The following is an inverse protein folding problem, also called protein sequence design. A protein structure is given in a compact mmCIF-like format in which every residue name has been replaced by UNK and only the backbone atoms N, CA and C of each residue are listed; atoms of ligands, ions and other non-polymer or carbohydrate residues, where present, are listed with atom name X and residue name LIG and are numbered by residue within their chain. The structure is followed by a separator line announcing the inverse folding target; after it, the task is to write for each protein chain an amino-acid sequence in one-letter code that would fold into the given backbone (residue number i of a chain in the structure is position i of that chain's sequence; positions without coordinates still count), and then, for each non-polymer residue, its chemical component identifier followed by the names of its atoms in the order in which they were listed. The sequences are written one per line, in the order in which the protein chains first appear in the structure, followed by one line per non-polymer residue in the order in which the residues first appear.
data_IF_569354692285
#
_entry.id   IF_569354692285
#
_cell.length_a   1.000
_cell.length_b   1.000
_cell.length_c   1.000
_cell.angle_alpha   90.00
_cell.angle_beta   90.00
_cell.angle_gamma   90.00
#
_symmetry.space_group_name_H-M   'P 1'
#
loop_
_entity.id
_entity.type
_entity.pdbx_description
1 polymer ?
#
# COMPACT_ATOMS: atom_id res chain seq x y z
N UNK A 1 -15.84 -28.42 -7.71
CA UNK A 1 -14.27 -27.54 -8.07
C UNK A 1 -14.59 -26.66 -6.00
N UNK A 2 -13.25 -26.69 -5.54
CA UNK A 2 -13.31 -25.88 -4.30
C UNK A 2 -12.93 -24.26 -4.73
N UNK A 3 -13.50 -23.35 -4.51
CA UNK A 3 -12.94 -22.23 -4.62
C UNK A 3 -12.43 -21.40 -3.14
N UNK A 4 -11.18 -20.42 -3.80
CA UNK A 4 -9.90 -20.69 -3.10
C UNK A 4 -9.77 -18.82 -3.21
N UNK A 5 -9.98 -18.19 -2.07
CA UNK A 5 -10.11 -16.45 -2.62
C UNK A 5 -8.86 -16.29 -1.46
N UNK A 6 -7.76 -15.76 -2.62
CA UNK A 6 -6.15 -15.63 -1.97
C UNK A 6 -6.00 -14.23 -2.18
N UNK A 7 -6.00 -13.99 -0.53
CA UNK A 7 -5.56 -12.64 -0.67
C UNK A 7 -3.98 -11.86 -0.78
N UNK A 8 -3.28 -11.60 -1.26
CA UNK A 8 -1.97 -11.50 -1.49
C UNK A 8 -1.76 -9.86 -0.86
N UNK A 9 -1.29 -10.03 -0.14
CA UNK A 9 -0.51 -8.42 0.76
C UNK A 9 0.73 -8.08 0.09
N UNK A 10 0.51 -7.33 -0.20
CA UNK A 10 2.16 -6.60 -1.07
C UNK A 10 2.62 -5.38 -0.03
N UNK A 11 4.02 -5.58 0.41
CA UNK A 11 4.95 -4.69 1.04
C UNK A 11 5.52 -4.22 -0.14
N UNK A 12 5.58 -2.91 0.06
CA UNK A 12 6.71 -1.71 -0.38
C UNK A 12 7.57 -1.48 -0.01
N UNK A 13 9.02 -2.16 0.77
CA UNK A 13 9.79 -1.27 1.64
C UNK A 13 11.08 -1.13 1.51
N UNK A 14 11.49 -0.10 1.53
CA UNK A 14 10.72 1.50 2.02
C UNK A 14 9.11 1.82 1.52
N UNK A 15 8.49 2.40 2.07
CA UNK A 15 8.40 3.07 3.18
C UNK A 15 7.53 1.89 4.01
N UNK A 16 6.93 0.97 3.64
CA UNK A 16 6.33 0.58 4.64
C UNK A 16 7.44 -0.61 5.69
N UNK A 17 7.25 -1.10 6.13
CA UNK A 17 7.62 -2.67 6.72
C UNK A 17 6.58 -3.74 6.33
N UNK A 18 7.59 -4.99 6.88
CA UNK A 18 7.35 -6.37 6.41
C UNK A 18 6.46 -6.88 7.24
N UNK A 19 6.32 -6.04 8.50
CA UNK A 19 5.51 -7.06 9.46
C UNK A 19 4.06 -6.14 9.68
N UNK A 20 3.81 -5.54 8.59
CA UNK A 20 2.31 -4.97 8.62
C UNK A 20 1.21 -5.54 7.97
N UNK A 21 0.16 -4.92 7.49
CA UNK A 21 -0.92 -5.48 7.18
C UNK A 21 -0.28 -5.88 5.49
N UNK A 22 0.01 -4.39 4.91
CA UNK A 22 0.11 -4.27 3.54
C UNK A 22 -0.88 -3.64 2.57
N UNK A 23 -0.72 -3.56 1.50
CA UNK A 23 -1.61 -3.46 0.63
C UNK A 23 -2.22 -4.68 -0.09
N UNK A 24 -3.56 -5.02 0.08
CA UNK A 24 -4.37 -5.71 -0.19
C UNK A 24 -4.79 -6.03 -1.49
N UNK A 25 -4.67 -7.41 -2.61
CA UNK A 25 -5.08 -7.44 -3.42
C UNK A 25 -5.70 -8.98 -3.58
N UNK A 26 -7.10 -9.16 -3.70
CA UNK A 26 -7.18 -10.55 -3.80
C UNK A 26 -7.88 -11.15 -5.22
N UNK A 27 -7.75 -12.23 -5.41
CA UNK A 27 -8.06 -13.43 -6.68
C UNK A 27 -8.88 -14.98 -6.06
N UNK A 28 -9.99 -14.65 -7.01
CA UNK A 28 -11.13 -15.96 -6.96
C UNK A 28 -10.04 -16.78 -7.78
N UNK A 29 -9.82 -18.19 -6.86
CA UNK A 29 -8.86 -19.26 -7.95
C UNK A 29 -10.33 -20.78 -7.78
N UNK A 30 -10.23 -21.53 -8.96
CA UNK A 30 -10.86 -22.44 -8.75
C UNK A 30 -9.61 -24.10 -8.48
N UNK A 31 -9.58 -24.63 -7.64
CA UNK A 31 -8.62 -25.47 -7.20
C UNK A 31 -9.86 -26.86 -7.93
N UNK A 32 -9.10 -27.88 -8.24
CA UNK A 32 -9.64 -29.19 -8.24
C UNK A 32 -9.23 -30.36 -7.09
N UNK A 33 -8.73 -30.29 -5.98
CA UNK A 33 -8.81 -29.98 -4.79
C UNK A 33 -8.92 -29.60 -3.31
N UNK A 34 -9.89 -29.50 -2.05
CA UNK A 34 -9.50 -28.70 -1.00
C UNK A 34 -8.03 -27.87 -0.81
N UNK A 35 -7.85 -26.12 -0.54
CA UNK A 35 -7.28 -25.48 -0.43
C UNK A 35 -6.58 -26.28 1.00
N UNK A 36 -5.43 -25.86 1.16
CA UNK A 36 -4.67 -26.53 2.61
C UNK A 36 -3.07 -25.37 2.97
N UNK A 37 -2.87 -25.21 4.05
CA UNK A 37 -2.00 -24.62 4.52
C UNK A 37 -0.34 -25.17 3.94
N UNK A 38 0.68 -24.15 3.05
CA UNK A 38 1.63 -24.42 2.81
C UNK A 38 1.39 -25.01 0.81
N UNK A 39 -0.16 -24.97 0.56
CA UNK A 39 0.33 -25.49 -0.65
C UNK A 39 0.65 -23.78 -1.66
N UNK A 40 1.49 -24.42 -2.62
CA UNK A 40 1.70 -23.47 -3.63
C UNK A 40 0.79 -23.33 -5.04
N UNK A 41 0.60 -22.42 -5.15
CA UNK A 41 -0.42 -21.88 -6.64
C UNK A 41 0.48 -20.94 -7.32
N UNK A 42 0.31 -21.58 -8.41
CA UNK A 42 1.31 -21.14 -9.59
C UNK A 42 0.10 -21.12 -11.32
N UNK A 43 0.23 -19.97 -12.05
CA UNK A 43 -0.35 -19.94 -13.18
C UNK A 43 -0.05 -18.75 -13.81
N UNK A 44 0.34 -19.37 -14.94
CA UNK A 44 1.05 -18.22 -16.68
C UNK A 44 -0.16 -16.81 -16.10
N UNK A 45 -1.34 -17.35 -15.91
CA UNK A 45 -2.62 -16.02 -15.86
C UNK A 45 -2.49 -15.03 -14.51
N UNK A 46 -0.84 -15.68 -13.59
CA UNK A 46 -0.99 -14.11 -12.91
C UNK A 46 0.45 -14.09 -13.03
N UNK A 47 1.20 -14.20 -14.20
CA UNK A 47 2.62 -13.59 -14.64
C UNK A 47 2.74 -11.66 -14.08
N UNK A 48 2.87 -11.84 -13.23
CA UNK A 48 4.51 -11.14 -13.19
C UNK A 48 4.81 -11.91 -11.40
N UNK A 49 4.77 -12.91 -11.02
CA UNK A 49 5.32 -13.53 -10.37
C UNK A 49 7.08 -13.90 -10.00
N UNK A 50 7.79 -12.93 -9.09
CA UNK A 50 9.08 -12.65 -9.58
C UNK A 50 9.35 -14.44 -9.04
N UNK A 51 8.92 -15.08 -8.59
CA UNK A 51 9.64 -16.46 -7.92
C UNK A 51 9.08 -17.79 -8.65
N UNK A 52 9.53 -19.00 -9.11
CA UNK A 52 9.17 -19.90 -9.97
C UNK A 52 8.48 -20.85 -8.98
N UNK A 53 8.29 -20.49 -7.60
CA UNK A 53 7.47 -21.56 -6.82
C UNK A 53 6.26 -21.06 -6.34
N UNK A 54 6.15 -20.08 -6.80
CA UNK A 54 4.32 -19.18 -7.02
C UNK A 54 4.14 -18.73 -5.29
N UNK A 55 2.93 -18.98 -5.13
CA UNK A 55 2.19 -18.55 -4.25
C UNK A 55 1.92 -19.48 -2.77
N UNK A 56 3.00 -19.36 -1.93
CA UNK A 56 2.90 -20.06 -0.92
C UNK A 56 1.25 -19.89 0.47
N UNK A 57 0.18 -20.70 0.25
CA UNK A 57 -0.71 -20.19 0.82
C UNK A 57 -0.52 -20.40 2.59
N UNK A 58 -1.03 -19.40 3.55
CA UNK A 58 -1.00 -19.37 4.44
C UNK A 58 -2.50 -18.95 5.24
N UNK A 59 -2.77 -19.45 6.59
CA UNK A 59 -3.68 -18.77 7.21
C UNK A 59 -5.07 -19.61 6.72
N UNK A 60 -5.16 -20.76 6.29
CA UNK A 60 -5.77 -21.16 5.28
C UNK A 60 -7.44 -21.52 6.22
N UNK A 61 -8.70 -20.68 5.58
CA UNK A 61 -9.39 -20.62 6.73
C UNK A 61 -10.74 -21.54 5.68
N UNK A 62 -11.89 -22.41 5.95
CA UNK A 62 -12.87 -22.71 5.17
C UNK A 62 -14.17 -21.37 5.69
N UNK A 63 -14.50 -21.16 5.01
CA UNK A 63 -15.56 -20.20 4.84
C UNK A 63 -17.04 -20.94 4.59
N UNK A 64 -17.74 -21.26 5.65
CA UNK A 64 -18.61 -22.14 5.66
C UNK A 64 -19.89 -21.67 5.04
N UNK A 65 -20.22 -20.62 5.46
CA UNK A 65 -21.43 -19.57 5.27
C UNK A 65 -21.32 -19.71 3.26
N UNK A 66 -19.88 -19.12 2.74
CA UNK A 66 -19.93 -18.59 2.26
C UNK A 66 -19.48 -19.70 1.30
N UNK A 67 -19.11 -21.03 1.79
CA UNK A 67 -18.53 -22.37 0.94
C UNK A 67 -17.41 -22.05 0.18
N UNK A 68 -16.06 -21.41 0.40
CA UNK A 68 -14.95 -21.03 0.07
C UNK A 68 -13.96 -21.33 0.97
N UNK A 69 -12.41 -21.52 0.71
CA UNK A 69 -10.98 -21.55 1.56
C UNK A 69 -10.87 -19.76 1.10
N UNK A 70 -10.83 -19.24 2.18
CA UNK A 70 -10.04 -18.37 2.50
C UNK A 70 -8.46 -17.88 2.76
N UNK A 71 -7.34 -17.83 2.16
CA UNK A 71 -5.75 -17.47 2.15
C UNK A 71 -5.50 -16.94 2.20
N UNK A 72 -3.96 -16.78 2.78
CA UNK A 72 -3.39 -15.51 2.54
C UNK A 72 -1.81 -15.72 1.67
N UNK A 73 -1.10 -14.72 1.01
CA UNK A 73 -0.14 -14.85 0.97
C UNK A 73 1.10 -13.55 0.82
N UNK A 74 2.03 -13.38 0.38
CA UNK A 74 2.52 -11.93 0.74
C UNK A 74 3.45 -12.24 -0.28
N UNK A 75 3.77 -10.67 -0.75
CA UNK A 75 5.01 -10.30 -1.73
C UNK A 75 5.72 -8.68 -1.40
N UNK A 76 7.08 -9.03 -0.95
CA UNK A 76 7.59 -8.00 -0.67
C UNK A 76 8.45 -7.51 -1.79
N UNK A 77 8.09 -6.39 -1.79
CA UNK A 77 8.97 -5.41 -2.58
C UNK A 77 9.75 -4.43 -2.35
N UNK A 78 11.20 -4.83 -2.49
CA UNK A 78 12.57 -4.21 -1.56
C UNK A 78 12.52 -2.89 -2.74
N UNK A 79 13.08 -1.54 -2.21
CA UNK A 79 13.80 -0.60 -2.91
C UNK A 79 13.02 -0.38 -4.19
N UNK A 80 11.35 -0.57 -4.10
CA UNK A 80 10.48 -0.20 -5.24
C UNK A 80 10.63 1.53 -5.28
N UNK A 81 10.92 2.23 -6.14
CA UNK A 81 10.55 4.08 -5.67
C UNK A 81 9.04 4.13 -5.19
N UNK A 82 8.42 4.83 -4.50
CA UNK A 82 7.19 5.47 -4.43
C UNK A 82 6.29 5.91 -5.55
N UNK A 83 6.86 6.49 -6.66
CA UNK A 83 6.10 6.58 -7.83
C UNK A 83 5.39 5.68 -8.37
N UNK A 84 6.03 4.41 -8.39
CA UNK A 84 6.02 3.03 -8.85
C UNK A 84 4.71 2.16 -8.39
N UNK A 85 4.45 2.51 -7.11
CA UNK A 85 3.79 1.31 -6.27
C UNK A 85 2.24 1.63 -7.12
N UNK A 86 1.65 2.78 -7.41
CA UNK A 86 0.52 2.58 -8.29
C UNK A 86 0.44 1.71 -9.28
N UNK A 87 1.20 1.90 -10.08
CA UNK A 87 1.72 0.99 -11.59
C UNK A 87 1.77 -0.29 -11.15
N UNK A 88 2.57 -0.69 -10.17
CA UNK A 88 3.01 -2.31 -9.97
C UNK A 88 1.70 -2.91 -9.04
N UNK A 89 0.63 -1.94 -8.60
CA UNK A 89 -0.78 -2.43 -8.08
C UNK A 89 -2.07 -2.19 -9.36
N UNK A 90 -1.46 -1.47 -9.97
CA UNK A 90 -2.21 -1.60 -10.95
C UNK A 90 -1.68 -2.58 -12.28
N UNK A 91 -1.01 -2.99 -12.11
CA UNK A 91 -0.10 -4.50 -13.15
C UNK A 91 -1.35 -5.66 -12.48
N UNK A 92 -1.29 -5.78 -10.98
CA UNK A 92 -1.93 -6.89 -10.32
C UNK A 92 -3.62 -6.93 -10.72
N UNK A 93 -3.94 -5.53 -11.03
CA UNK A 93 -5.42 -5.46 -11.26
C UNK A 93 -5.72 -5.97 -12.54
N UNK A 94 -4.96 -5.48 -13.41
CA UNK A 94 -5.00 -6.34 -14.95
C UNK A 94 -4.97 -7.46 -15.12
N UNK A 95 -3.95 -8.17 -14.28
CA UNK A 95 -4.35 -10.14 -14.36
C UNK A 95 -5.27 -10.56 -13.31
N UNK A 96 -6.50 -9.08 -13.18
CA UNK A 96 -7.74 -10.13 -12.50
C UNK A 96 -7.79 -9.48 -11.13
N UNK A 97 -6.49 -9.50 -10.30
CA UNK A 97 -6.63 -9.20 -9.14
C UNK A 97 -7.74 -8.08 -8.54
N UNK A 98 -8.43 -7.69 -7.54
CA UNK A 98 -9.18 -6.80 -7.12
C UNK A 98 -8.57 -5.78 -5.66
N UNK A 99 -8.88 -4.78 -5.42
CA UNK A 99 -7.76 -3.96 -4.21
C UNK A 99 -9.25 -4.67 -3.05
N UNK A 100 -8.55 -5.07 -1.77
CA UNK A 100 -9.22 -4.87 -0.99
C UNK A 100 -9.36 -6.65 -0.22
N UNK A 101 -9.48 -7.09 0.96
CA UNK A 101 -9.97 -8.60 1.24
C UNK A 101 -11.28 -9.04 1.51
N UNK A 102 -11.37 -10.13 0.61
CA UNK A 102 -12.50 -10.82 0.96
C UNK A 102 -13.61 -10.75 3.10
N UNK A 103 -12.37 -10.56 3.42
CA UNK A 103 -12.08 -10.59 5.44
C UNK A 103 -13.30 -9.55 5.27
N UNK A 104 -13.00 -8.02 4.73
CA UNK A 104 -13.51 -6.94 4.95
C UNK A 104 -14.79 -6.87 4.80
N UNK A 105 -15.59 -7.58 4.08
CA UNK A 105 -16.67 -8.10 4.54
C UNK A 105 -17.52 -8.39 5.47
N UNK A 106 -16.84 -8.75 6.42
CA UNK A 106 -17.03 -9.19 7.88
C UNK A 106 -16.62 -7.97 8.85
N UNK A 107 -16.22 -7.27 8.38
CA UNK A 107 -16.26 -5.65 9.21
C UNK A 107 -17.27 -5.06 8.52
N UNK A 108 -17.80 -4.36 9.83
CA UNK A 108 -18.69 -3.44 10.12
C UNK A 108 -18.12 -1.78 8.83
N UNK A 109 -18.85 -1.65 7.71
CA UNK A 109 -18.36 -0.79 7.24
C UNK A 109 -18.40 0.71 7.99
N UNK A 110 -16.84 1.11 8.26
CA UNK A 110 -16.85 2.81 8.84
C UNK A 110 -17.51 3.24 7.83
N UNK A 111 -18.09 4.56 7.94
CA UNK A 111 -18.71 5.52 7.20
C UNK A 111 -17.56 6.63 6.66
N UNK A 112 -17.24 6.34 4.88
CA UNK A 112 -16.72 7.59 4.40
C UNK A 112 -17.11 8.43 3.58
N UNK A 113 -17.27 9.18 3.89
CA UNK A 113 -18.05 10.62 3.25
C UNK A 113 -17.23 10.50 1.64
N UNK A 114 -17.89 10.72 0.54
CA UNK A 114 -17.98 10.97 -0.95
C UNK A 114 -17.12 12.26 -1.12
N UNK A 115 -16.24 12.61 -1.55
CA UNK A 115 -15.48 13.48 -1.83
C UNK A 115 -14.67 13.85 -3.65
N UNK A 116 -15.45 14.85 -4.32
CA UNK A 116 -15.44 14.91 -5.69
C UNK A 116 -14.05 15.17 -6.11
N UNK A 117 -14.09 14.13 -7.40
CA UNK A 117 -13.34 13.69 -8.31
C UNK A 117 -12.78 14.95 -9.52
N UNK A 118 -11.82 16.04 -9.23
CA UNK A 118 -11.25 16.68 -10.69
C UNK A 118 -10.63 15.68 -11.27
N UNK A 119 -10.42 16.16 -12.62
CA UNK A 119 -10.05 15.27 -14.12
C UNK A 119 -8.65 14.95 -13.83
N UNK A 120 -7.97 14.04 -14.55
CA UNK A 120 -6.48 13.71 -14.69
C UNK A 120 -5.90 14.77 -15.49
N UNK A 121 -4.53 14.98 -14.60
CA UNK A 121 -3.78 16.07 -15.39
C UNK A 121 -2.35 14.92 -15.92
N UNK A 122 -2.46 15.50 -17.09
CA UNK A 122 -1.71 15.26 -18.03
C UNK A 122 0.02 14.39 -17.18
N UNK A 123 0.54 13.13 -17.35
CA UNK A 123 1.29 12.67 -16.86
C UNK A 123 3.00 12.87 -17.53
N UNK A 124 3.72 13.92 -16.65
CA UNK A 124 4.93 14.61 -16.87
C UNK A 124 5.95 13.41 -16.78
N UNK A 125 6.42 12.66 -18.35
CA UNK A 125 7.59 11.49 -17.54
C UNK A 125 8.45 12.04 -17.03
N UNK A 126 8.91 11.74 -15.79
CA UNK A 126 9.73 12.22 -15.00
C UNK A 126 10.82 11.37 -15.58
N UNK A 127 12.46 11.48 -15.59
CA UNK A 127 13.01 10.42 -15.77
C UNK A 127 13.06 9.15 -14.72
N UNK A 128 13.50 8.11 -14.52
CA UNK A 128 13.85 7.39 -13.83
C UNK A 128 14.79 7.64 -12.49
N UNK A 129 15.77 8.46 -12.62
CA UNK A 129 16.11 9.01 -11.66
C UNK A 129 15.96 10.41 -10.89
N UNK A 130 14.80 11.03 -11.65
CA UNK A 130 13.90 11.95 -10.92
C UNK A 130 12.58 10.98 -10.03
N UNK A 131 12.18 9.95 -10.64
CA UNK A 131 11.29 9.30 -9.89
C UNK A 131 11.75 8.44 -8.94
N UNK A 132 13.26 8.31 -8.58
CA UNK A 132 13.58 7.55 -7.47
C UNK A 132 14.03 8.70 -6.51
N UNK A 133 14.18 9.95 -6.79
CA UNK A 133 14.56 10.87 -6.00
C UNK A 133 13.20 12.10 -5.56
N UNK A 134 12.21 11.70 -6.02
CA UNK A 134 10.59 12.36 -5.70
C UNK A 134 10.35 12.22 -4.31
N UNK A 135 10.47 11.41 -3.63
CA UNK A 135 10.37 11.35 -2.49
C UNK A 135 11.55 12.44 -1.52
N UNK A 136 12.26 12.20 -1.81
CA UNK A 136 13.14 13.10 -1.06
C UNK A 136 12.96 14.62 -1.33
N UNK A 137 12.49 15.35 -2.29
CA UNK A 137 11.96 16.66 -2.90
C UNK A 137 11.28 17.35 -1.68
N UNK A 138 10.91 18.93 -1.53
CA UNK A 138 9.75 19.35 -0.85
C UNK A 138 8.51 19.51 -1.88
N UNK A 139 7.53 19.31 -1.26
CA UNK A 139 5.78 19.52 -2.03
C UNK A 139 6.10 19.92 -3.14
N UNK A 140 6.68 21.38 -3.16
CA UNK A 140 6.57 22.14 -4.06
C UNK A 140 7.26 22.25 -5.40
N UNK A 141 8.36 21.08 -5.26
CA UNK A 141 9.33 20.20 -6.68
C UNK A 141 8.32 19.19 -6.85
N UNK A 142 7.72 18.87 -6.57
CA UNK A 142 6.98 17.17 -7.00
C UNK A 142 5.55 17.84 -7.79
N UNK A 143 5.21 16.52 -8.42
CA UNK A 143 3.70 16.28 -9.90
C UNK A 143 2.84 16.62 -8.25
N UNK A 144 1.94 17.11 -8.85
CA UNK A 144 0.46 17.01 -7.66
C UNK A 144 0.20 15.37 -7.40
N UNK A 145 0.36 14.86 -8.49
CA UNK A 145 -0.20 13.18 -8.89
C UNK A 145 0.69 12.49 -7.68
N UNK A 146 2.49 12.89 -7.58
CA UNK A 146 3.17 12.13 -6.73
C UNK A 146 2.76 12.41 -5.31
N UNK A 147 2.57 13.68 -5.19
CA UNK A 147 2.18 14.94 -3.87
C UNK A 147 0.44 13.63 -3.22
N UNK A 148 -0.37 13.66 -4.15
CA UNK A 148 -1.50 12.99 -3.80
C UNK A 148 -0.93 11.61 -3.29
N UNK A 149 -0.17 10.90 -3.91
CA UNK A 149 0.41 9.12 -3.82
C UNK A 149 1.03 9.34 -2.68
N UNK A 150 1.83 10.62 -2.30
CA UNK A 150 2.49 10.35 -1.11
C UNK A 150 1.95 10.81 0.16
N UNK A 151 0.71 10.86 0.20
CA UNK A 151 -0.36 11.31 1.00
C UNK A 151 -1.30 10.13 1.35
N UNK A 152 -1.31 9.73 0.42
CA UNK A 152 -2.29 8.33 0.45
C UNK A 152 -1.20 7.04 1.01
N UNK A 153 0.02 6.93 0.94
CA UNK A 153 0.48 6.30 1.64
C UNK A 153 0.80 6.90 3.27
N UNK A 154 0.71 7.91 3.53
CA UNK A 154 0.89 8.02 4.73
C UNK A 154 -1.04 7.86 5.52
N UNK A 155 -1.78 8.13 5.02
CA UNK A 155 -3.09 7.72 5.28
C UNK A 155 -3.13 5.87 5.30
N UNK A 156 -2.59 5.22 4.37
CA UNK A 156 -2.39 3.76 4.44
C UNK A 156 -1.68 3.15 5.90
N UNK A 157 -0.39 3.81 5.54
CA UNK A 157 0.47 3.75 6.81
C UNK A 157 -0.26 4.21 8.35
N UNK A 158 -1.01 4.89 7.85
CA UNK A 158 -1.55 5.38 9.63
C UNK A 158 -2.88 4.63 9.96
N UNK A 159 -3.33 3.97 9.07
CA UNK A 159 -4.62 3.56 9.47
C UNK A 159 -4.11 1.63 9.97
N UNK A 160 -3.44 1.04 8.92
CA UNK A 160 -3.06 -0.58 9.26
C UNK A 160 -1.89 0.18 9.67
N UNK A 161 -1.40 0.91 10.89
CA UNK A 161 -0.28 1.33 12.12
C UNK A 161 1.06 0.30 11.46
N UNK A 162 0.93 0.84 10.28
CA UNK A 162 2.25 0.31 9.56
C UNK A 162 3.11 1.51 9.63
N UNK A 163 4.77 1.25 10.13
CA UNK A 163 5.78 2.50 10.37
C UNK A 163 5.54 3.61 10.49
N UNK A 164 4.08 3.72 11.92
CA UNK A 164 3.57 5.40 12.26
C UNK A 164 4.31 6.33 12.45
N UNK A 165 5.53 5.93 12.45
CA UNK A 165 7.04 7.11 13.06
C UNK A 165 7.09 8.09 11.65
N UNK A 166 7.25 7.02 10.93
CA UNK A 166 7.74 7.38 9.03
C UNK A 166 6.72 8.22 8.70
N UNK A 167 5.78 7.33 8.90
CA UNK A 167 4.12 8.52 8.60
C UNK A 167 3.95 9.86 9.00
N UNK A 168 4.32 9.94 10.44
CA UNK A 168 3.98 10.95 10.79
C UNK A 168 5.43 12.14 10.70
N UNK A 169 6.32 11.46 10.58
CA UNK A 169 7.56 12.42 10.05
C UNK A 169 7.50 13.14 8.20
N UNK A 170 7.01 11.75 7.47
CA UNK A 170 6.69 12.22 5.81
C UNK A 170 5.65 13.55 6.15
N UNK A 171 3.89 13.24 6.86
CA UNK A 171 2.97 14.58 6.53
C UNK A 171 4.41 15.61 7.36
N UNK A 172 4.65 15.36 8.29
CA UNK A 172 5.35 17.45 9.01
C UNK A 172 6.37 17.85 8.31
N UNK A 173 7.28 16.80 7.49
CA UNK A 173 8.32 17.28 6.43
C UNK A 173 7.87 17.46 4.99
N UNK A 174 6.63 16.58 4.32
CA UNK A 174 6.58 16.16 2.76
C UNK A 174 8.09 15.33 2.55
N UNK A 175 8.74 14.79 3.08
CA UNK A 175 9.91 14.13 2.81
C UNK A 175 9.71 12.55 3.44
N UNK A 176 10.71 11.93 2.75
CA UNK A 176 10.72 10.55 3.18
C UNK A 176 12.48 10.22 2.75
N UNK A 177 13.22 9.49 4.07
CA UNK A 177 14.43 8.84 4.64
C UNK A 177 14.95 7.78 4.84
N UNK A 178 14.99 6.78 3.82
CA UNK A 178 15.27 5.75 4.24
C UNK A 178 16.25 5.26 5.66
N UNK A 179 16.50 4.17 6.81
CA UNK A 179 17.20 4.45 7.16
C UNK A 179 19.06 4.61 6.90
N UNK A 180 19.01 3.86 5.79
CA UNK A 180 20.12 4.30 4.77
C UNK A 180 20.63 5.57 4.74
N UNK A 181 19.62 6.45 4.21
CA UNK A 181 19.93 7.66 3.93
C UNK A 181 19.93 8.42 5.12
N UNK A 182 19.61 8.41 6.42
CA UNK A 182 19.53 9.22 6.98
C UNK A 182 21.02 9.00 7.99
N UNK A 183 21.77 7.66 7.98
CA UNK A 183 23.14 7.45 8.12
C UNK A 183 23.69 8.18 7.51
N UNK A 184 23.74 8.05 6.25
CA UNK A 184 24.63 8.73 5.09
C UNK A 184 24.61 9.86 4.97
N UNK A 185 23.13 10.79 4.89
CA UNK A 185 23.20 12.25 4.71
C UNK A 185 22.56 12.70 5.96
N UNK A 186 23.10 12.38 7.21
CA UNK A 186 22.32 13.08 8.58
C UNK A 186 23.08 14.71 8.66
N UNK A 187 23.49 15.40 7.78
CA UNK A 187 24.66 16.55 7.99
C UNK A 187 23.81 17.05 7.10
N UNK A 188 22.52 16.92 6.34
CA UNK A 188 21.93 17.38 5.57
C UNK A 188 20.76 18.20 6.31
N UNK A 189 20.02 19.69 6.19
CA UNK A 189 18.94 20.12 7.28
C UNK A 189 17.51 19.16 7.05
N UNK A 190 17.44 18.44 5.84
CA UNK A 190 15.97 18.11 5.73
C UNK A 190 15.63 16.18 6.36
N UNK A 191 17.07 16.12 5.86
CA UNK A 191 17.23 14.55 7.21
C UNK A 191 16.65 14.97 8.26
N UNK A 192 18.19 15.56 9.08
CA UNK A 192 17.85 15.96 10.03
C UNK A 192 16.62 16.76 10.71
N UNK A 193 15.83 16.96 10.10
CA UNK A 193 13.95 17.45 10.46
C UNK A 193 13.09 16.42 10.13
N UNK A 194 13.99 15.81 9.20
CA UNK A 194 12.98 14.70 9.04
C UNK A 194 12.70 13.27 10.50
N UNK A 195 14.30 13.49 10.73
CA UNK A 195 14.65 12.05 12.25
C UNK A 195 14.25 13.00 13.16
N UNK A 196 14.13 14.52 13.39
CA UNK A 196 13.36 14.99 14.46
C UNK A 196 11.68 14.97 14.70
N UNK A 197 11.39 14.67 13.53
CA UNK A 197 9.78 14.55 13.04
C UNK A 197 9.36 13.35 13.76
N UNK A 198 10.49 11.85 12.93
CA UNK A 198 10.42 10.68 13.84
C UNK A 198 10.52 10.47 15.29
N UNK A 199 11.29 11.39 15.73
CA UNK A 199 11.38 11.20 17.68
C UNK A 199 10.57 11.98 17.68
N UNK A 200 9.80 13.00 17.13
CA UNK A 200 8.83 13.89 18.47
C UNK A 200 7.79 12.91 18.56
N UNK A 201 7.70 11.69 17.09
CA UNK A 201 6.35 11.14 17.20
C UNK A 201 6.34 9.71 18.73
N UNK A 202 7.41 9.56 18.67
CA UNK A 202 7.36 8.71 20.14
C UNK A 202 7.31 9.53 21.43
N UNK A 203 7.61 10.67 21.64
CA UNK A 203 7.36 11.78 22.63
C UNK A 203 5.82 12.40 23.09
N UNK A 204 4.80 12.02 21.80
CA UNK A 204 3.63 12.28 21.96
C UNK A 204 2.98 11.71 22.71
N UNK A 205 1.37 12.53 23.21
CA UNK A 205 0.70 11.67 24.50
C UNK A 205 -0.19 10.98 23.28
N UNK A 206 -0.73 9.62 23.98
CA UNK A 206 -1.48 8.84 23.28
C UNK A 206 -3.04 9.44 22.08
N UNK A 207 -3.08 10.31 23.32
CA UNK A 207 -3.82 11.10 22.61
C UNK A 207 -3.90 12.27 21.53
N UNK A 208 -2.64 12.73 21.45
CA UNK A 208 -1.89 13.66 20.26
C UNK A 208 -1.88 12.25 18.65
N UNK A 209 -1.51 11.23 18.97
CA UNK A 209 -1.09 10.37 17.85
C UNK A 209 -2.66 9.78 17.46
N UNK A 210 -3.48 9.72 18.46
CA UNK A 210 -5.09 9.74 18.20
C UNK A 210 -5.73 10.16 17.32
N UNK A 211 -5.37 11.43 17.63
CA UNK A 211 -5.95 12.76 17.00
C UNK A 211 -5.03 12.95 15.36
N UNK A 212 -3.81 12.72 15.14
CA UNK A 212 -3.22 12.68 14.39
C UNK A 212 -3.79 11.85 13.17
N UNK A 213 -4.06 10.33 13.74
CA UNK A 213 -4.53 9.42 12.78
C UNK A 213 -5.82 9.47 12.16
N UNK A 214 -6.23 10.24 13.22
CA UNK A 214 -7.75 10.66 12.47
C UNK A 214 -7.89 11.73 11.47
N UNK A 215 -6.49 12.86 11.30
CA UNK A 215 -6.77 14.27 10.79
C UNK A 215 -6.08 13.25 9.34
N UNK A 216 -5.10 11.94 9.54
CA UNK A 216 -4.43 11.57 8.36
C UNK A 216 -5.52 10.89 7.37
N UNK A 217 -6.71 10.47 7.84
CA UNK A 217 -7.77 10.09 6.92
C UNK A 217 -8.23 10.60 6.30
N UNK A 218 -8.31 12.09 6.28
CA UNK A 218 -8.49 12.79 5.05
C UNK A 218 -7.81 12.94 3.81
N UNK A 219 -6.84 12.41 3.65
CA UNK A 219 -5.73 11.92 2.58
C UNK A 219 -6.88 11.45 1.75
N UNK A 220 -6.65 11.04 0.45
CA UNK A 220 -7.46 10.09 -0.74
C UNK A 220 -5.97 8.79 -0.21
N UNK A 221 -7.57 7.56 -0.41
CA UNK A 221 -6.43 6.62 -0.07
C UNK A 221 -5.99 5.94 -1.39
N UNK A 222 -5.26 4.73 -1.22
CA UNK A 222 -4.65 3.88 -2.40
C UNK A 222 -5.15 3.32 -3.24
N UNK A 223 -6.76 3.09 -2.67
CA UNK A 223 -6.98 2.61 -4.19
C UNK A 223 -7.97 3.75 -5.10
N UNK A 224 -8.42 4.85 -4.32
CA UNK A 224 -8.77 5.87 -4.85
C UNK A 224 -7.66 6.11 -6.21
N UNK A 225 -6.79 6.48 -6.04
CA UNK A 225 -5.30 6.69 -6.53
C UNK A 225 -5.17 5.64 -7.51
N UNK A 226 -5.60 4.68 -7.75
CA UNK A 226 -4.89 3.18 -8.08
C UNK A 226 -6.56 3.28 -9.75
N UNK A 227 -7.51 3.34 -8.74
CA UNK A 227 -9.13 3.70 -9.26
C UNK A 227 -9.56 4.76 -10.52
N UNK A 228 -8.66 5.59 -10.26
CA UNK A 228 -8.92 7.08 -10.90
C UNK A 228 -7.78 6.97 -12.30
N UNK A 229 -7.38 6.47 -12.14
CA UNK A 229 -5.92 6.03 -12.83
C UNK A 229 -6.34 5.20 -13.89
N UNK A 230 -6.97 4.32 -13.78
CA UNK A 230 -7.52 3.32 -14.95
C UNK A 230 -8.86 3.60 -15.32
N UNK A 231 -9.40 4.93 -15.13
CA UNK A 231 -10.19 5.33 -15.82
C UNK A 231 -11.70 4.82 -15.66
N UNK A 232 -11.89 3.52 -14.10
CA UNK A 232 -13.10 2.99 -14.01
C UNK A 232 -14.18 3.52 -13.13
N UNK A 233 -14.93 4.38 -13.07
CA UNK A 233 -15.59 4.62 -11.87
C UNK A 233 -15.91 3.56 -10.94
N UNK A 234 -15.79 3.89 -9.60
CA UNK A 234 -16.26 3.02 -8.81
C UNK A 234 -17.79 2.07 -9.09
N UNK A 235 -17.90 1.10 -8.55
CA UNK A 235 -19.03 0.13 -8.68
C UNK A 235 -19.35 0.10 -7.07
N UNK A 236 -20.42 0.70 -7.25
CA UNK A 236 -21.66 0.66 -5.74
C UNK A 236 -22.17 -0.40 -5.57
#
# INVERSE_FOLDING_TARGET
MYKLHLDLHLYFVPPMTEDGAGIIVTREIELPFPAFEGLRVFSKEFDDCPEPLGFTLKDVVWDVDRKLFLADSSLISSGLPIACIPDSIRDWIHHGWRLGSLRDAYIEPDEQDEVDADPPGQPRTASPEEEERMHTLPPRRRTKEFNRLFNAMVRHMAEEFVDIESAYAMECTGSFFSETEISERMGEPAVKKWAEARAAFSRMSTQDRLAWRERATRYASIEEIVLEADGRPRSD
#
